data_IF_864038491720
#
_entry.id   IF_864038491720
#
_cell.length_a   1.000
_cell.length_b   1.000
_cell.length_c   1.000
_cell.angle_alpha   90.00
_cell.angle_beta   90.00
_cell.angle_gamma   90.00
#
_symmetry.space_group_name_H-M   'P 1'
#
loop_
_entity.id
_entity.type
_entity.pdbx_description
1 polymer ?
#
# COMPACT_ATOMS: atom_id res chain seq x y z
N UNK A 1 -22.28 -54.39 19.79
CA UNK A 1 -22.43 -53.21 20.00
C UNK A 1 -21.51 -52.42 18.77
N UNK A 2 -21.70 -52.16 18.39
CA UNK A 2 -21.42 -50.97 17.09
C UNK A 2 -22.76 -49.51 16.94
N UNK A 3 -21.97 -48.71 18.17
CA UNK A 3 -23.24 -47.42 18.06
C UNK A 3 -22.42 -46.23 17.26
N UNK A 4 -23.26 -45.83 16.35
CA UNK A 4 -23.14 -44.29 16.29
C UNK A 4 -23.57 -44.00 15.13
N UNK A 5 -25.11 -43.69 15.35
CA UNK A 5 -25.80 -42.35 14.30
C UNK A 5 -25.57 -41.33 14.27
N UNK A 6 -25.70 -40.52 13.16
CA UNK A 6 -25.92 -38.98 13.53
C UNK A 6 -24.54 -38.14 12.73
N UNK A 7 -24.44 -37.63 12.10
CA UNK A 7 -25.32 -36.49 11.86
C UNK A 7 -24.47 -35.07 11.56
N UNK A 8 -24.72 -33.96 10.67
CA UNK A 8 -24.16 -32.76 10.65
C UNK A 8 -23.21 -32.12 11.50
N UNK A 9 -22.51 -31.80 10.98
CA UNK A 9 -21.94 -30.54 11.23
C UNK A 9 -20.96 -29.83 9.48
N UNK A 10 -22.26 -29.08 8.72
CA UNK A 10 -21.71 -28.40 8.01
C UNK A 10 -20.67 -27.63 9.13
N UNK A 11 -19.65 -27.61 8.32
CA UNK A 11 -18.34 -26.67 8.85
C UNK A 11 -18.90 -25.25 8.17
N UNK A 12 -19.33 -24.26 8.87
CA UNK A 12 -19.87 -23.32 8.56
C UNK A 12 -18.58 -22.44 7.90
N UNK A 13 -19.02 -22.12 6.60
CA UNK A 13 -18.76 -20.77 5.85
C UNK A 13 -17.84 -19.92 7.18
N UNK A 14 -17.01 -19.98 7.32
CA UNK A 14 -16.27 -19.22 8.19
C UNK A 14 -15.53 -18.78 7.73
N UNK A 15 -15.39 -18.85 5.78
CA UNK A 15 -14.49 -17.82 5.07
C UNK A 15 -14.98 -16.26 5.07
N UNK A 16 -14.41 -15.55 6.11
CA UNK A 16 -14.65 -14.77 7.40
C UNK A 16 -14.01 -13.66 6.31
N UNK A 17 -14.83 -12.87 5.49
CA UNK A 17 -14.45 -11.68 4.16
C UNK A 17 -13.52 -11.03 4.73
N UNK A 18 -12.35 -11.35 4.40
CA UNK A 18 -11.28 -10.50 4.50
C UNK A 18 -11.18 -8.88 3.79
N UNK A 19 -12.37 -8.37 4.16
CA UNK A 19 -12.53 -6.86 3.36
C UNK A 19 -11.20 -6.46 2.80
N UNK A 20 -10.92 -6.16 2.13
CA UNK A 20 -9.59 -5.43 1.81
C UNK A 20 -9.73 -3.89 2.24
N UNK A 21 -8.91 -3.61 3.20
CA UNK A 21 -9.36 -2.57 3.86
C UNK A 21 -9.03 -1.61 2.83
N UNK A 22 -10.30 -0.44 2.53
CA UNK A 22 -9.90 0.83 1.72
C UNK A 22 -8.77 0.54 1.23
N UNK A 23 -8.45 -0.18 -0.27
CA UNK A 23 -7.93 0.92 -1.11
C UNK A 23 -8.36 2.35 -1.30
N UNK A 24 -7.24 3.17 -0.13
CA UNK A 24 -7.77 4.52 -0.78
C UNK A 24 -7.00 4.89 -1.64
N UNK A 25 -7.93 5.11 -2.67
CA UNK A 25 -7.41 5.78 -3.77
C UNK A 25 -7.35 7.43 -3.32
N UNK A 26 -5.63 6.73 -3.25
CA UNK A 26 -5.01 8.08 -2.50
C UNK A 26 -4.88 9.14 -3.91
N UNK A 27 -5.79 9.84 -4.21
CA UNK A 27 -4.94 10.88 -5.24
C UNK A 27 -4.07 11.82 -5.35
N UNK A 28 -3.25 11.62 -5.32
CA UNK A 28 -1.80 12.85 -5.11
C UNK A 28 -2.04 13.68 -4.71
N UNK A 29 -1.82 13.80 -3.28
CA UNK A 29 -1.97 15.43 -3.29
C UNK A 29 -1.06 16.61 -3.37
N UNK A 30 0.05 15.93 -4.05
CA UNK A 30 0.81 17.22 -5.17
C UNK A 30 0.32 17.67 -6.24
N UNK A 31 -0.95 16.50 -6.82
CA UNK A 31 -1.35 16.71 -8.18
C UNK A 31 -2.98 17.28 -8.07
N UNK A 32 -3.44 17.90 -6.79
CA UNK A 32 -4.41 18.44 -6.15
C UNK A 32 -4.49 19.94 -7.47
N UNK A 33 -6.09 19.84 -7.55
CA UNK A 33 -5.84 20.66 -8.60
C UNK A 33 -5.84 22.76 -7.93
N UNK A 34 -6.75 22.59 -6.51
CA UNK A 34 -6.42 23.31 -5.60
C UNK A 34 -5.21 23.61 -4.74
N UNK A 35 -4.16 22.37 -4.35
CA UNK A 35 -2.78 22.71 -4.24
C UNK A 35 -1.44 23.37 -5.78
N UNK A 36 -1.98 22.52 -6.70
CA UNK A 36 -1.47 23.12 -7.83
C UNK A 36 -1.69 25.14 -7.88
N UNK A 37 -2.88 25.45 -7.93
CA UNK A 37 -3.56 26.57 -8.12
C UNK A 37 -2.61 27.69 -6.99
N UNK A 38 -2.81 27.12 -6.04
CA UNK A 38 -2.21 28.01 -4.72
C UNK A 38 -0.63 27.64 -4.79
N UNK A 39 -0.23 26.56 -4.93
CA UNK A 39 1.62 26.72 -5.31
C UNK A 39 1.72 27.84 -6.34
N UNK A 40 1.18 27.96 -7.43
CA UNK A 40 1.38 28.91 -8.69
C UNK A 40 1.48 30.63 -8.22
N UNK A 41 0.77 30.52 -6.79
CA UNK A 41 0.11 32.01 -6.42
C UNK A 41 1.28 32.57 -5.52
N UNK A 42 1.85 33.96 -6.00
CA UNK A 42 2.71 34.48 -4.89
C UNK A 42 2.28 34.70 -3.07
N UNK A 43 2.63 34.28 -2.39
CA UNK A 43 2.28 35.02 -0.73
C UNK A 43 1.66 35.90 -0.86
N UNK A 44 1.95 37.28 -1.21
CA UNK A 44 1.27 38.38 -1.46
C UNK A 44 0.10 38.54 -2.38
N UNK A 45 -0.34 37.23 -2.92
CA UNK A 45 -1.46 37.27 -3.84
C UNK A 45 -2.55 36.14 -2.78
N UNK A 46 -2.16 35.98 -2.05
CA UNK A 46 -2.78 34.66 -1.29
C UNK A 46 -3.50 35.21 -0.01
N UNK A 47 -5.07 34.93 0.55
CA UNK A 47 -5.19 35.35 1.38
C UNK A 47 -5.13 34.39 2.56
N UNK A 48 -4.97 34.71 3.52
CA UNK A 48 -4.64 34.04 4.88
C UNK A 48 -5.44 32.58 4.83
N UNK A 49 -6.51 32.31 4.35
CA UNK A 49 -7.27 31.09 4.37
C UNK A 49 -6.56 30.74 3.22
N UNK A 50 -5.93 30.92 2.61
CA UNK A 50 -5.78 30.04 1.09
C UNK A 50 -4.46 30.16 1.69
N UNK A 51 -3.47 31.13 1.84
CA UNK A 51 -2.05 30.65 2.77
C UNK A 51 -2.66 29.37 3.65
N UNK A 52 -3.26 28.87 4.67
CA UNK A 52 -3.31 27.92 5.64
C UNK A 52 -3.96 26.55 4.84
N UNK A 53 -4.56 26.84 3.69
CA UNK A 53 -5.28 25.77 2.77
C UNK A 53 -3.65 25.37 1.96
N UNK A 54 -3.06 26.09 1.33
CA UNK A 54 -1.40 25.70 0.95
C UNK A 54 -0.60 24.81 1.51
N UNK A 55 -0.65 25.11 3.02
CA UNK A 55 0.19 25.15 3.74
C UNK A 55 0.12 23.50 4.17
N UNK A 56 -1.05 23.61 4.42
CA UNK A 56 -1.69 21.53 5.08
C UNK A 56 -1.55 20.79 3.75
N UNK A 57 -2.03 21.37 2.33
CA UNK A 57 -1.68 20.81 1.15
C UNK A 57 0.24 20.01 0.73
N UNK A 58 0.87 21.31 1.34
CA UNK A 58 2.16 20.73 0.99
C UNK A 58 2.50 20.32 2.27
N UNK A 59 2.46 20.17 3.75
CA UNK A 59 2.47 19.45 4.21
C UNK A 59 2.61 17.58 3.80
N UNK A 60 1.10 17.36 3.79
CA UNK A 60 0.28 16.06 3.24
C UNK A 60 1.09 16.26 1.97
N UNK A 61 1.50 16.57 1.00
CA UNK A 61 2.13 16.51 -0.53
C UNK A 61 3.93 15.60 0.09
N UNK A 62 4.37 16.70 0.67
CA UNK A 62 5.85 16.61 1.47
C UNK A 62 6.02 14.93 2.19
N UNK A 63 4.91 14.97 3.03
CA UNK A 63 4.43 13.02 3.23
C UNK A 63 4.02 12.21 2.08
N UNK A 64 3.22 12.12 1.48
CA UNK A 64 3.26 11.24 0.49
C UNK A 64 4.48 11.35 -0.32
N UNK A 65 5.37 11.88 -0.50
CA UNK A 65 6.58 12.05 -1.60
C UNK A 65 7.40 10.74 -0.67
N UNK A 66 7.76 11.41 0.36
CA UNK A 66 8.55 10.52 1.74
C UNK A 66 8.21 9.35 1.80
N UNK A 67 6.50 9.18 1.57
CA UNK A 67 6.03 7.56 2.06
C UNK A 67 6.36 7.01 0.85
N UNK A 68 6.16 7.36 -0.60
CA UNK A 68 6.20 6.80 -2.13
C UNK A 68 7.89 6.52 -2.27
N UNK A 69 8.37 7.41 -1.49
CA UNK A 69 10.36 6.88 -1.85
C UNK A 69 10.73 5.85 -0.86
N UNK A 70 10.08 5.73 0.42
CA UNK A 70 10.15 4.56 1.23
C UNK A 70 9.76 3.46 0.68
N UNK A 71 8.59 3.33 0.20
CA UNK A 71 8.07 2.16 -0.52
C UNK A 71 8.91 1.78 -1.67
N UNK A 72 9.61 2.38 -2.81
CA UNK A 72 10.34 2.11 -3.23
C UNK A 72 11.55 1.66 -2.55
N UNK A 73 12.23 1.92 -1.90
CA UNK A 73 13.21 0.87 -1.53
C UNK A 73 12.50 -0.44 -1.73
N UNK A 74 11.37 -0.53 -0.37
CA UNK A 74 11.30 -2.16 -0.03
C UNK A 74 11.05 -3.06 -1.11
N UNK A 75 10.94 -2.13 -2.89
CA UNK A 75 10.70 -2.70 -3.69
C UNK A 75 11.90 -3.21 -4.49
N UNK A 76 12.82 -2.72 -4.11
CA UNK A 76 14.26 -3.09 -4.86
C UNK A 76 14.84 -4.25 -4.03
N UNK A 77 14.33 -4.54 -3.17
CA UNK A 77 14.76 -6.07 -2.36
C UNK A 77 14.78 -6.88 -2.89
N UNK A 78 13.27 -7.08 -3.36
CA UNK A 78 12.68 -8.80 -4.27
C UNK A 78 13.31 -9.06 -5.92
N UNK A 79 14.50 -8.94 -5.97
CA UNK A 79 15.52 -9.65 -7.17
C UNK A 79 16.26 -10.18 -6.72
N UNK A 80 16.46 -10.87 -5.77
CA UNK A 80 17.39 -12.06 -5.22
C UNK A 80 17.08 -12.85 -6.19
N UNK A 81 17.32 -13.28 -6.91
CA UNK A 81 17.66 -15.14 -7.50
C UNK A 81 18.58 -15.92 -7.13
N UNK A 82 19.10 -15.74 -6.40
CA UNK A 82 20.51 -16.42 -5.60
C UNK A 82 19.93 -17.78 -5.04
N UNK A 83 18.96 -17.35 -4.31
CA UNK A 83 18.34 -18.31 -3.53
C UNK A 83 17.12 -19.33 -4.41
N UNK A 84 17.38 -18.98 -5.25
CA UNK A 84 16.56 -19.87 -6.56
C UNK A 84 18.05 -20.67 -7.08
N UNK A 85 19.14 -20.42 -7.30
CA UNK A 85 20.20 -20.76 -7.48
C UNK A 85 20.90 -21.78 -6.61
N UNK A 86 20.64 -21.49 -5.12
CA UNK A 86 21.05 -22.55 -3.93
C UNK A 86 20.08 -23.24 -3.95
N UNK A 87 18.79 -23.19 -4.48
CA UNK A 87 17.85 -24.48 -4.29
C UNK A 87 17.82 -25.36 -5.43
N UNK A 88 18.97 -24.61 -6.84
CA UNK A 88 18.80 -25.62 -7.58
C UNK A 88 20.40 -27.09 -7.68
N UNK A 89 21.31 -26.34 -6.80
CA UNK A 89 22.71 -27.28 -6.38
C UNK A 89 22.12 -28.47 -6.02
N UNK A 90 21.16 -29.17 -5.21
CA UNK A 90 20.97 -30.49 -5.11
C UNK A 90 20.58 -31.60 -5.64
N UNK A 91 20.15 -31.01 -7.10
CA UNK A 91 19.84 -31.42 -7.97
C UNK A 91 20.97 -31.96 -9.16
N UNK A 92 22.38 -31.37 -8.75
CA UNK A 92 23.24 -31.68 -9.86
C UNK A 92 23.99 -32.76 -9.24
N UNK A 93 24.00 -33.43 -7.58
CA UNK A 93 24.24 -34.00 -7.21
C UNK A 93 24.11 -35.56 -7.42
N UNK A 94 22.71 -35.83 -8.23
CA UNK A 94 21.65 -37.15 -8.28
C UNK A 94 21.63 -37.24 -9.59
N UNK A 95 22.95 -37.33 -10.47
CA UNK A 95 22.92 -37.06 -11.72
C UNK A 95 24.63 -37.94 -12.22
#
# INVERSE_FOLDING_TARGET
MKKSVAALSICAALSLVMSPAMAENTQNPCKDSVYVSLKNKSLEQMTDREYETYKQADQACASYTTNVAAMQESTSFKNNWWWVALAALPLLFLL
#
